data_IF_484323940853
#
_entry.id   IF_484323940853
#
_cell.length_a   1.000
_cell.length_b   1.000
_cell.length_c   1.000
_cell.angle_alpha   90.00
_cell.angle_beta   90.00
_cell.angle_gamma   90.00
#
_symmetry.space_group_name_H-M   'P 1'
#
loop_
_entity.id
_entity.type
_entity.pdbx_description
1 polymer ?
#
# COMPACT_ATOMS: atom_id res chain seq x y z
N UNK A 1 41.27 -23.36 15.36
CA UNK A 1 39.68 -23.78 15.43
C UNK A 1 39.00 -22.71 16.57
N UNK A 2 39.97 -22.00 16.94
CA UNK A 2 39.42 -21.01 17.88
C UNK A 2 38.75 -19.45 17.15
N UNK A 3 39.46 -19.16 16.29
CA UNK A 3 39.61 -17.96 15.19
C UNK A 3 37.83 -17.78 14.74
N UNK A 4 37.21 -18.89 14.22
CA UNK A 4 36.12 -19.20 13.36
C UNK A 4 35.14 -18.86 14.29
N UNK A 5 34.96 -18.87 15.94
CA UNK A 5 34.52 -18.53 17.02
C UNK A 5 34.08 -17.20 17.24
N UNK A 6 35.07 -16.79 17.46
CA UNK A 6 35.16 -15.29 17.59
C UNK A 6 34.73 -14.13 16.52
N UNK A 7 34.81 -14.61 15.08
CA UNK A 7 34.01 -13.88 13.77
C UNK A 7 32.58 -14.33 14.10
N UNK A 8 32.52 -15.33 13.86
CA UNK A 8 30.95 -16.08 13.71
C UNK A 8 30.20 -15.35 15.22
N UNK A 9 30.96 -15.09 16.52
CA UNK A 9 30.40 -14.24 17.28
C UNK A 9 30.22 -13.11 16.79
N UNK A 10 30.98 -12.41 16.57
CA UNK A 10 30.98 -10.77 15.93
C UNK A 10 29.61 -11.06 14.95
N UNK A 11 29.39 -11.62 13.66
CA UNK A 11 28.51 -11.33 12.99
C UNK A 11 27.31 -11.52 13.89
N UNK A 12 27.28 -12.35 14.49
CA UNK A 12 26.12 -13.13 15.34
C UNK A 12 25.45 -11.85 16.26
N UNK A 13 26.42 -11.16 17.16
CA UNK A 13 26.19 -9.99 17.16
C UNK A 13 25.73 -8.57 16.62
N UNK A 14 26.32 -8.26 15.27
CA UNK A 14 25.70 -7.60 14.24
C UNK A 14 24.58 -7.90 14.17
N UNK A 15 23.77 -9.41 13.82
CA UNK A 15 22.59 -9.71 13.10
C UNK A 15 21.61 -9.25 14.78
N UNK A 16 21.81 -10.29 15.59
CA UNK A 16 21.16 -9.69 16.95
C UNK A 16 20.77 -8.25 17.02
N UNK A 17 21.91 -6.89 16.81
CA UNK A 17 21.94 -5.57 16.84
C UNK A 17 20.54 -5.15 15.96
N UNK A 18 20.94 -5.59 14.45
CA UNK A 18 19.67 -5.79 13.85
C UNK A 18 18.52 -5.88 13.73
N UNK A 19 18.26 -7.09 14.40
CA UNK A 19 16.96 -7.34 15.02
C UNK A 19 16.10 -6.64 16.00
N UNK A 20 17.37 -6.22 16.92
CA UNK A 20 16.55 -5.43 17.70
C UNK A 20 16.17 -3.88 17.80
N UNK A 21 17.01 -3.01 16.54
CA UNK A 21 16.77 -2.14 15.72
C UNK A 21 15.33 -1.80 15.59
N UNK A 22 14.92 -3.14 14.57
CA UNK A 22 14.21 -3.34 13.94
C UNK A 22 13.02 -3.65 15.21
N UNK A 23 13.10 -4.44 16.02
CA UNK A 23 12.26 -5.03 17.11
C UNK A 23 11.88 -3.80 17.85
N UNK A 24 12.41 -2.91 17.99
CA UNK A 24 12.46 -1.58 18.76
C UNK A 24 11.30 -0.35 18.07
N UNK A 25 11.76 -0.40 16.73
CA UNK A 25 10.46 0.62 15.88
C UNK A 25 9.72 0.44 15.92
N UNK A 26 8.49 1.75 16.15
CA UNK A 26 7.41 1.49 16.24
C UNK A 26 6.60 0.94 15.08
N UNK A 27 5.53 0.42 14.80
CA UNK A 27 4.47 0.73 14.07
C UNK A 27 3.97 -0.85 13.87
N UNK A 28 4.57 -1.63 14.59
CA UNK A 28 3.84 -3.22 14.37
C UNK A 28 2.60 -3.18 15.73
N UNK A 29 1.54 -3.89 14.48
CA UNK A 29 0.23 -4.27 15.15
C UNK A 29 0.13 -5.63 15.00
N UNK A 30 -1.05 -6.02 15.80
CA UNK A 30 -1.59 -7.80 15.43
C UNK A 30 -2.87 -7.47 16.04
N UNK A 31 -4.05 -8.47 16.47
CA UNK A 31 -5.05 -8.64 16.55
C UNK A 31 -5.07 -9.95 16.69
N UNK A 32 -6.11 -10.61 18.02
CA UNK A 32 -6.36 -12.04 17.60
C UNK A 32 -7.64 -12.60 17.15
N UNK A 33 -8.63 -11.58 17.09
CA UNK A 33 -9.98 -11.66 16.53
C UNK A 33 -10.05 -11.22 15.29
N UNK A 34 -9.77 -10.08 14.91
CA UNK A 34 -9.87 -9.58 13.78
C UNK A 34 -8.60 -9.64 12.76
N UNK A 35 -8.72 -9.80 11.25
CA UNK A 35 -7.96 -9.70 10.24
C UNK A 35 -6.98 -8.32 9.73
N UNK A 36 -5.98 -7.80 10.53
CA UNK A 36 -5.57 -6.81 10.11
C UNK A 36 -5.00 -6.76 8.67
N UNK A 37 -4.82 -7.96 7.92
CA UNK A 37 -4.16 -8.41 6.46
C UNK A 37 -5.17 -7.28 5.27
N UNK A 38 -6.38 -7.91 5.91
CA UNK A 38 -7.58 -7.33 4.65
C UNK A 38 -8.17 -6.36 5.06
N UNK A 39 -8.76 -5.20 4.14
CA UNK A 39 -9.91 -4.73 4.24
C UNK A 39 -10.98 -4.49 4.83
N UNK A 40 -11.86 -4.14 5.31
CA UNK A 40 -13.09 -4.42 5.41
C UNK A 40 -13.98 -4.68 4.06
N UNK A 41 -13.77 -3.86 3.23
CA UNK A 41 -14.05 -4.08 1.72
C UNK A 41 -13.89 -5.65 1.13
N UNK A 42 -12.60 -6.17 1.51
CA UNK A 42 -12.35 -7.32 1.07
C UNK A 42 -13.12 -8.03 1.89
N UNK A 43 -12.87 -8.36 3.45
CA UNK A 43 -13.95 -9.14 4.32
C UNK A 43 -15.26 -9.24 4.03
N UNK A 44 -15.83 -8.57 3.58
CA UNK A 44 -17.21 -8.51 3.40
C UNK A 44 -17.89 -9.04 2.15
N UNK A 45 -16.87 -8.98 1.13
CA UNK A 45 -16.63 -9.93 -0.06
C UNK A 45 -16.69 -11.65 0.12
N UNK A 46 -16.40 -11.92 0.66
CA UNK A 46 -15.31 -13.38 1.21
C UNK A 46 -16.62 -14.50 1.54
N UNK A 47 -16.45 -15.78 1.43
CA UNK A 47 -17.34 -16.43 1.69
C UNK A 47 -17.32 -16.53 3.52
N UNK A 48 -17.96 -17.25 4.13
CA UNK A 48 -18.51 -17.51 5.08
C UNK A 48 -17.13 -18.58 5.55
N UNK A 49 -17.04 -19.72 4.67
CA UNK A 49 -15.75 -21.03 5.28
C UNK A 49 -14.32 -19.64 4.97
N UNK A 50 -13.95 -18.87 4.21
CA UNK A 50 -13.04 -17.74 4.63
C UNK A 50 -13.13 -17.39 6.06
N UNK A 51 -14.16 -16.64 6.40
CA UNK A 51 -13.84 -16.12 7.96
C UNK A 51 -14.08 -17.38 9.08
N UNK A 52 -14.30 -18.84 8.70
CA UNK A 52 -13.88 -19.81 9.72
C UNK A 52 -12.44 -19.59 9.48
N UNK A 53 -11.52 -19.71 8.64
CA UNK A 53 -10.05 -20.15 8.68
C UNK A 53 -9.05 -18.93 9.92
N UNK A 54 -8.07 -19.81 9.97
CA UNK A 54 -7.42 -19.09 10.58
C UNK A 54 -6.93 -17.79 10.38
N UNK A 55 -6.72 -16.76 11.00
CA UNK A 55 -5.70 -15.90 11.04
C UNK A 55 -4.94 -15.74 10.27
N UNK A 56 -4.24 -17.02 10.38
CA UNK A 56 -2.64 -17.15 9.79
C UNK A 56 -2.78 -17.61 7.85
N UNK A 57 -3.90 -18.17 7.54
CA UNK A 57 -4.54 -19.13 6.83
C UNK A 57 -4.77 -18.39 5.72
N UNK A 58 -5.93 -16.96 6.32
CA UNK A 58 -6.44 -16.16 5.48
C UNK A 58 -5.68 -14.86 5.12
N UNK A 59 -4.93 -14.97 5.90
CA UNK A 59 -3.80 -13.60 5.96
C UNK A 59 -3.08 -13.17 4.41
N UNK A 60 -3.34 -11.63 4.24
CA UNK A 60 -2.91 -11.38 2.98
C UNK A 60 -1.39 -11.55 3.16
N UNK A 61 -0.61 -12.20 2.69
CA UNK A 61 0.87 -12.50 2.83
C UNK A 61 1.98 -11.31 2.30
N UNK A 62 0.93 -9.85 1.70
CA UNK A 62 1.32 -8.82 1.35
C UNK A 62 1.90 -7.96 2.19
N UNK A 63 1.03 -8.37 3.38
CA UNK A 63 0.86 -7.43 4.81
C UNK A 63 1.09 -7.99 5.96
N UNK A 64 1.87 -9.31 5.88
CA UNK A 64 2.22 -10.20 6.84
C UNK A 64 3.56 -10.07 7.35
N UNK A 65 4.06 -8.93 7.71
CA UNK A 65 5.40 -8.92 8.27
C UNK A 65 6.14 -10.07 8.93
N UNK A 66 6.45 -10.83 9.73
CA UNK A 66 6.28 -11.61 10.07
C UNK A 66 6.14 -13.14 9.49
N UNK A 67 5.85 -12.85 8.25
CA UNK A 67 5.81 -14.12 7.83
C UNK A 67 6.28 -15.35 7.43
N UNK A 68 8.09 -14.96 7.18
CA UNK A 68 9.21 -15.52 7.60
C UNK A 68 9.09 -16.55 8.65
N UNK A 69 9.21 -15.80 10.10
CA UNK A 69 9.05 -16.62 11.27
C UNK A 69 7.92 -17.43 11.59
N UNK A 70 6.49 -17.02 10.39
CA UNK A 70 5.31 -17.76 11.35
C UNK A 70 5.94 -19.35 10.03
N UNK A 71 6.69 -19.38 9.21
CA UNK A 71 6.70 -20.47 8.14
C UNK A 71 6.91 -21.75 9.23
N UNK A 72 7.63 -21.71 10.07
CA UNK A 72 7.41 -23.44 10.73
C UNK A 72 6.09 -23.96 11.43
N UNK A 73 5.61 -22.64 11.82
CA UNK A 73 4.13 -22.63 12.24
C UNK A 73 2.90 -23.30 11.54
N UNK A 74 3.57 -22.33 10.98
CA UNK A 74 2.28 -22.78 9.25
C UNK A 74 2.04 -23.99 8.74
N UNK A 75 2.82 -25.02 9.35
CA UNK A 75 2.83 -26.09 8.54
C UNK A 75 1.93 -26.75 9.45
N UNK A 76 1.27 -26.73 11.00
CA UNK A 76 0.92 -27.16 11.95
C UNK A 76 -0.53 -26.62 11.99
N UNK A 77 -1.21 -27.52 11.63
CA UNK A 77 -2.58 -26.76 12.03
C UNK A 77 -2.88 -25.96 13.06
N UNK A 78 -2.61 -27.11 14.53
CA UNK A 78 -2.72 -27.11 15.49
C UNK A 78 -2.18 -25.99 16.31
N UNK A 79 -0.99 -25.33 15.65
CA UNK A 79 -0.19 -24.23 16.20
C UNK A 79 -0.84 -22.85 15.60
N UNK A 80 -1.82 -22.67 14.48
CA UNK A 80 -2.45 -21.75 14.17
C UNK A 80 -2.70 -20.55 15.07
N UNK A 81 -3.44 -20.90 16.22
CA UNK A 81 -4.04 -20.17 17.20
C UNK A 81 -3.10 -19.33 17.59
N UNK A 82 -1.84 -19.59 17.82
CA UNK A 82 -0.07 -18.96 18.30
C UNK A 82 0.48 -18.14 17.40
N UNK A 83 -0.15 -18.75 15.67
CA UNK A 83 0.86 -18.01 14.64
C UNK A 83 -0.22 -16.55 14.40
N UNK A 84 0.06 -15.56 14.89
CA UNK A 84 -0.49 -14.27 14.67
C UNK A 84 0.23 -13.47 13.85
N UNK A 85 -0.62 -13.18 12.59
CA UNK A 85 0.16 -12.43 11.46
C UNK A 85 0.35 -10.47 12.12
N UNK A 86 1.48 -10.95 12.03
CA UNK A 86 1.86 -8.91 12.29
C UNK A 86 2.16 -8.16 11.03
N UNK A 87 1.03 -6.63 11.23
CA UNK A 87 1.46 -5.69 10.10
C UNK A 87 2.52 -5.30 10.55
N UNK A 88 3.04 -4.30 9.83
CA UNK A 88 3.51 -2.99 10.07
C UNK A 88 3.27 -2.02 9.18
N UNK A 89 3.10 -1.02 10.18
CA UNK A 89 2.04 0.60 9.74
C UNK A 89 1.99 1.92 10.23
N UNK A 90 0.70 1.47 10.18
CA UNK A 90 0.06 2.77 11.40
C UNK A 90 -1.62 2.31 11.49
N UNK A 91 -1.95 2.46 13.21
CA UNK A 91 -3.28 2.29 13.55
C UNK A 91 -3.71 3.78 14.54
N UNK A 92 -4.67 4.47 14.17
CA UNK A 92 -5.31 5.06 14.64
C UNK A 92 -7.19 4.94 14.94
N UNK A 93 -7.60 4.97 16.30
CA UNK A 93 -8.84 5.33 16.42
C UNK A 93 -9.27 6.79 17.10
N UNK A 94 -9.79 6.91 16.68
CA UNK A 94 -10.27 8.20 17.48
C UNK A 94 -12.15 8.10 17.55
N UNK A 95 -12.95 8.65 18.46
CA UNK A 95 -14.11 9.32 18.49
C UNK A 95 -14.36 10.59 17.84
N UNK A 96 -15.46 10.62 17.02
CA UNK A 96 -15.15 11.62 16.50
C UNK A 96 -16.65 12.19 16.34
N UNK A 97 -16.87 13.64 16.26
CA UNK A 97 -18.32 14.34 16.56
C UNK A 97 -18.51 14.81 15.43
N UNK A 98 -19.27 14.96 14.32
CA UNK A 98 -20.22 16.10 13.62
C UNK A 98 -21.39 16.41 13.38
N UNK A 99 -22.10 17.84 13.85
CA UNK A 99 -23.42 17.83 13.50
C UNK A 99 -24.05 17.59 14.74
N UNK A 100 -23.23 16.95 16.22
CA UNK A 100 -23.87 16.25 17.25
C UNK A 100 -24.00 14.71 17.28
N UNK A 101 -23.52 14.41 16.10
CA UNK A 101 -23.79 12.70 16.02
C UNK A 101 -22.24 12.22 16.09
N UNK A 102 -21.87 10.65 17.22
CA UNK A 102 -20.71 10.40 17.55
C UNK A 102 -20.78 9.31 16.43
N UNK A 103 -19.32 9.09 16.05
CA UNK A 103 -18.93 8.26 15.47
C UNK A 103 -17.55 7.82 15.47
N UNK A 104 -17.27 6.55 15.71
CA UNK A 104 -15.87 6.17 15.51
C UNK A 104 -15.42 6.28 14.19
N UNK A 105 -13.89 7.26 14.31
CA UNK A 105 -13.41 6.62 13.08
C UNK A 105 -11.72 6.40 13.07
N UNK A 106 -11.23 5.18 12.31
CA UNK A 106 -10.37 4.34 12.33
C UNK A 106 -9.57 4.81 10.71
N UNK A 107 -8.29 4.92 11.11
CA UNK A 107 -7.34 4.51 9.63
C UNK A 107 -6.21 3.78 10.37
N UNK A 108 -6.28 3.27 9.39
CA UNK A 108 -5.50 1.78 9.21
C UNK A 108 -4.64 1.69 7.99
N UNK A 109 -2.91 2.07 8.04
CA UNK A 109 -2.12 1.98 7.07
C UNK A 109 -1.50 0.66 7.13
N UNK A 110 -0.85 -0.40 6.23
CA UNK A 110 -0.63 -1.13 5.76
C UNK A 110 0.36 -1.07 4.64
N UNK A 111 1.84 -1.84 5.21
CA UNK A 111 2.93 -1.29 4.38
C UNK A 111 3.30 -2.75 4.15
N UNK A 112 3.58 -3.19 2.33
CA UNK A 112 3.54 -4.19 2.03
C UNK A 112 5.10 -4.36 2.18
N UNK A 113 5.42 -6.15 2.28
CA UNK A 113 6.71 -7.10 2.62
C UNK A 113 7.19 -7.45 1.15
N UNK A 114 6.27 -7.15 0.18
CA UNK A 114 6.90 -7.53 -0.85
C UNK A 114 7.56 -6.39 -1.97
N UNK A 115 8.82 -7.28 -2.25
CA UNK A 115 9.73 -5.70 -2.58
C UNK A 115 10.38 -4.67 -1.87
N UNK A 116 10.07 -5.09 0.04
CA UNK A 116 10.01 -4.23 0.64
C UNK A 116 11.78 -3.75 0.50
N UNK A 117 12.50 -2.54 0.81
CA UNK A 117 13.89 -2.23 1.13
C UNK A 117 14.05 -0.47 1.54
N UNK A 118 14.95 -0.10 1.35
CA UNK A 118 15.13 1.15 1.92
C UNK A 118 14.98 2.44 0.15
N UNK A 119 14.44 3.34 0.88
CA UNK A 119 13.72 4.02 -0.20
C UNK A 119 14.93 4.28 -1.75
N UNK A 120 16.32 4.28 -1.08
CA UNK A 120 17.04 4.95 -2.42
C UNK A 120 17.89 3.35 -3.40
N UNK A 121 17.49 1.99 -2.38
CA UNK A 121 17.92 0.75 -3.03
C UNK A 121 16.80 0.02 -3.78
N UNK A 122 15.95 0.49 -3.33
CA UNK A 122 14.57 -0.16 -4.00
C UNK A 122 13.38 0.57 -4.34
N UNK A 123 13.17 1.01 -5.73
CA UNK A 123 12.63 1.36 -6.53
C UNK A 123 11.98 0.79 -7.95
N UNK A 124 11.24 1.19 -8.02
CA UNK A 124 9.99 0.45 -9.23
C UNK A 124 9.48 -0.62 -9.32
N UNK A 125 9.03 -1.90 -9.96
CA UNK A 125 8.46 -2.84 -9.73
C UNK A 125 9.60 -4.22 -9.91
N UNK A 126 9.49 -5.23 -9.16
CA UNK A 126 10.19 -6.74 -9.58
C UNK A 126 9.39 -7.14 -11.12
N UNK A 127 10.41 -8.50 -11.06
CA UNK A 127 9.35 -9.43 -11.92
C UNK A 127 8.34 -9.62 -12.16
N UNK A 128 7.44 -10.02 -10.43
CA UNK A 128 6.00 -10.24 -10.80
C UNK A 128 5.35 -8.89 -10.70
N UNK A 129 5.98 -8.05 -10.73
CA UNK A 129 4.97 -6.26 -10.85
C UNK A 129 4.49 -5.95 -9.70
N UNK A 130 5.28 -6.78 -8.41
CA UNK A 130 4.87 -5.69 -7.22
C UNK A 130 5.80 -4.01 -6.91
N UNK A 131 5.24 -3.27 -7.00
CA UNK A 131 5.42 -1.94 -6.66
C UNK A 131 6.23 -2.12 -5.54
N UNK A 132 7.52 -1.48 -5.22
CA UNK A 132 8.51 -0.91 -4.07
C UNK A 132 7.64 0.13 -3.24
N UNK A 133 7.53 -0.54 -1.73
CA UNK A 133 7.06 0.63 -0.84
C UNK A 133 5.72 0.63 -1.00
N UNK A 134 4.52 -0.47 -1.50
CA UNK A 134 3.44 -0.70 -1.38
C UNK A 134 2.59 -0.28 -0.17
N UNK A 135 1.88 0.50 -0.13
CA UNK A 135 0.60 0.56 1.46
C UNK A 135 -0.29 1.25 0.86
N UNK A 136 -1.68 0.54 1.85
CA UNK A 136 -2.58 0.23 1.81
C UNK A 136 -3.06 1.14 2.76
N UNK A 137 -3.81 2.06 2.88
CA UNK A 137 -4.10 3.12 3.58
C UNK A 137 -5.64 3.37 3.73
N UNK A 138 -6.60 2.59 4.72
CA UNK A 138 -7.85 2.07 4.57
C UNK A 138 -8.42 3.50 5.69
N UNK A 139 -9.61 4.34 5.18
CA UNK A 139 -10.10 5.15 6.17
C UNK A 139 -11.78 4.24 6.97
N UNK A 140 -11.94 3.90 8.03
CA UNK A 140 -13.52 3.53 8.20
C UNK A 140 -13.56 4.18 9.71
N UNK A 141 -15.43 4.09 8.88
CA UNK A 141 -16.27 4.83 9.87
C UNK A 141 -17.35 3.52 10.32
N UNK A 142 -17.33 4.27 11.95
CA UNK A 142 -18.49 3.43 12.47
C UNK A 142 -19.43 3.90 12.73
N UNK A 143 -21.02 3.96 12.72
CA UNK A 143 -21.83 4.49 13.09
C UNK A 143 -23.44 4.26 13.29
N UNK A 144 -23.53 4.12 14.47
CA UNK A 144 -24.72 3.35 14.59
C UNK A 144 -24.77 1.77 14.13
N UNK A 145 -24.21 1.01 14.19
CA UNK A 145 -24.31 -0.11 13.95
C UNK A 145 -23.45 -0.43 12.22
N UNK A 146 -23.79 1.07 11.23
CA UNK A 146 -23.24 0.81 10.11
C UNK A 146 -21.67 0.93 9.62
N UNK A 147 -21.33 0.58 8.81
CA UNK A 147 -19.57 0.41 8.57
C UNK A 147 -19.35 0.93 7.36
N UNK A 148 -18.82 1.91 6.93
CA UNK A 148 -18.21 2.28 5.98
C UNK A 148 -16.68 1.86 5.76
N UNK A 149 -16.36 1.61 4.83
CA UNK A 149 -14.48 1.33 4.53
C UNK A 149 -14.12 2.33 2.97
N UNK A 150 -12.89 3.12 3.14
CA UNK A 150 -12.46 3.73 2.11
C UNK A 150 -10.99 3.16 1.71
N UNK A 151 -10.82 2.98 0.74
CA UNK A 151 -9.39 2.51 0.60
C UNK A 151 -8.44 3.27 -0.28
N UNK A 152 -7.05 3.70 -0.21
CA UNK A 152 -6.87 4.32 -0.89
C UNK A 152 -5.11 3.50 -1.07
N UNK A 153 -4.72 3.12 -2.33
CA UNK A 153 -3.10 2.59 -2.20
C UNK A 153 -2.19 3.26 -2.97
N UNK A 154 -0.95 3.12 -2.34
CA UNK A 154 -0.17 4.11 -2.78
C UNK A 154 1.56 3.22 -2.80
N UNK A 155 2.23 3.40 -4.16
CA UNK A 155 3.63 2.72 -4.34
C UNK A 155 4.41 3.36 -5.31
N UNK A 156 5.63 2.91 -5.70
CA UNK A 156 6.56 3.08 -6.58
C UNK A 156 6.35 3.07 -7.97
N UNK A 157 6.48 3.99 -8.83
CA UNK A 157 5.89 3.88 -10.00
C UNK A 157 5.96 2.60 -10.93
N UNK A 158 5.14 1.84 -11.71
CA UNK A 158 5.57 0.37 -11.78
C UNK A 158 5.80 0.65 -13.02
N UNK A 159 7.31 0.56 -13.20
CA UNK A 159 8.54 0.11 -14.19
C UNK A 159 9.72 -0.07 -13.63
N UNK A 160 10.73 -0.88 -14.33
CA UNK A 160 11.71 -0.92 -13.92
C UNK A 160 12.70 0.33 -13.46
N UNK A 161 12.90 1.39 -12.63
CA UNK A 161 13.98 2.24 -12.48
C UNK A 161 14.74 1.90 -10.99
N UNK A 162 15.48 2.78 -10.54
CA UNK A 162 16.17 2.90 -9.99
C UNK A 162 16.61 4.04 -9.18
N UNK A 163 17.39 4.74 -7.82
CA UNK A 163 17.79 6.12 -7.47
C UNK A 163 18.98 5.58 -6.55
N UNK A 164 20.26 5.18 -7.10
CA UNK A 164 20.79 4.74 -6.20
C UNK A 164 20.81 6.30 -5.03
N UNK A 165 21.72 6.14 -4.14
CA UNK A 165 22.45 7.31 -3.35
C UNK A 165 23.68 7.48 -3.83
N UNK A 166 24.12 8.74 -4.00
CA UNK A 166 25.58 9.59 -4.52
C UNK A 166 25.27 10.54 -3.63
N UNK A 167 26.51 11.21 -3.64
CA UNK A 167 27.42 12.49 -3.18
C UNK A 167 26.13 13.55 -3.29
N UNK A 168 24.94 13.63 -4.55
CA UNK A 168 24.16 14.26 -4.74
C UNK A 168 23.18 14.66 -3.59
N UNK A 169 22.87 15.66 -2.68
CA UNK A 169 21.46 15.46 -2.29
C UNK A 169 19.90 14.99 -2.72
N UNK A 170 19.80 15.20 -4.14
CA UNK A 170 18.90 14.32 -5.12
C UNK A 170 19.25 13.42 -5.94
N UNK A 171 19.61 12.21 -6.03
CA UNK A 171 20.15 11.46 -6.99
C UNK A 171 19.30 11.40 -8.43
N UNK A 172 19.85 11.44 -9.54
CA UNK A 172 19.21 10.96 -11.02
C UNK A 172 18.27 9.58 -10.58
N UNK A 173 17.11 9.71 -11.05
CA UNK A 173 16.34 8.56 -11.74
C UNK A 173 17.11 7.83 -12.68
N UNK A 174 17.17 6.79 -12.62
CA UNK A 174 17.93 6.21 -13.89
C UNK A 174 16.70 5.03 -14.13
N UNK A 175 15.92 4.49 -15.40
CA UNK A 175 14.89 4.44 -16.10
C UNK A 175 16.29 3.13 -16.69
N UNK A 176 15.74 1.67 -16.22
CA UNK A 176 16.34 0.41 -17.08
C UNK A 176 16.45 0.26 -18.46
N UNK A 177 17.54 -0.24 -18.83
CA UNK A 177 17.36 0.05 -20.51
C UNK A 177 17.13 -1.37 -21.43
N UNK A 178 17.41 -2.74 -20.85
CA UNK A 178 17.62 -4.27 -20.44
C UNK A 178 16.15 -4.79 -20.38
N UNK A 179 15.38 -3.94 -19.18
CA UNK A 179 14.02 -4.32 -19.04
C UNK A 179 12.66 -4.66 -19.90
N UNK A 180 12.27 -5.15 -19.95
CA UNK A 180 10.66 -5.43 -20.63
C UNK A 180 9.60 -4.10 -19.56
N UNK A 181 9.23 -2.83 -19.33
CA UNK A 181 8.79 -2.26 -19.08
C UNK A 181 7.38 -2.83 -18.84
N UNK A 182 6.46 -2.48 -20.30
CA UNK A 182 5.33 -2.91 -20.60
C UNK A 182 4.78 -4.31 -19.92
N UNK A 183 5.41 -5.26 -20.10
CA UNK A 183 5.51 -6.88 -19.28
C UNK A 183 4.80 -6.74 -17.88
N UNK A 184 5.68 -6.03 -17.39
CA UNK A 184 5.88 -5.64 -15.58
C UNK A 184 4.74 -4.90 -15.18
N UNK A 185 4.56 -3.81 -16.09
CA UNK A 185 3.17 -2.73 -15.72
C UNK A 185 1.85 -3.00 -15.90
N UNK A 186 2.04 -4.06 -17.17
CA UNK A 186 0.81 -4.91 -17.31
C UNK A 186 0.35 -5.15 -16.00
N UNK A 187 1.36 -6.58 -15.57
CA UNK A 187 1.07 -7.81 -14.50
C UNK A 187 0.85 -6.39 -13.21
N UNK A 188 1.71 -5.55 -13.31
CA UNK A 188 0.95 -4.63 -11.85
C UNK A 188 -0.09 -3.95 -11.65
N UNK A 189 -1.18 -3.88 -12.78
CA UNK A 189 -2.32 -3.03 -12.88
C UNK A 189 -3.16 -3.94 -13.06
N UNK A 190 -2.85 -5.36 -13.74
CA UNK A 190 -3.95 -6.63 -13.97
C UNK A 190 -3.76 -6.93 -12.46
N UNK A 191 -3.05 -6.88 -11.53
CA UNK A 191 -2.75 -7.28 -10.01
C UNK A 191 -3.82 -6.53 -9.50
N UNK A 192 -3.66 -4.98 -9.26
CA UNK A 192 -4.20 -3.98 -9.01
C UNK A 192 -5.93 -3.67 -9.18
N UNK A 193 -6.02 -4.21 -10.34
CA UNK A 193 -7.93 -4.35 -10.82
C UNK A 193 -8.27 -5.59 -10.17
N UNK A 194 -7.93 -6.74 -9.97
CA UNK A 194 -7.96 -7.98 -9.64
C UNK A 194 -8.77 -8.03 -8.15
N UNK A 195 -7.62 -6.82 -7.37
CA UNK A 195 -7.96 -7.11 -6.16
C UNK A 195 -8.61 -5.60 -5.45
N UNK A 196 -9.11 -4.08 -5.93
CA UNK A 196 -9.40 -3.29 -5.88
C UNK A 196 -10.51 -2.72 -7.26
N UNK A 197 -10.37 -3.38 -8.23
CA UNK A 197 -11.47 -3.26 -9.28
C UNK A 197 -11.18 -1.84 -10.13
N UNK A 198 -11.82 -1.19 -10.50
CA UNK A 198 -11.30 0.12 -11.20
C UNK A 198 -11.07 1.11 -10.45
N UNK A 199 -10.14 1.52 -10.81
CA UNK A 199 -9.17 2.66 -10.06
C UNK A 199 -8.89 4.09 -10.96
N UNK A 200 -8.92 4.87 -10.69
CA UNK A 200 -8.46 6.17 -10.58
C UNK A 200 -6.64 6.39 -10.19
N UNK A 201 -5.86 5.99 -11.35
CA UNK A 201 -4.24 6.65 -10.85
C UNK A 201 -3.95 7.98 -11.16
N UNK A 202 -3.48 8.56 -9.75
CA UNK A 202 -2.92 9.62 -10.06
C UNK A 202 -1.35 9.65 -9.75
N UNK A 203 -0.24 10.28 -10.60
CA UNK A 203 0.96 10.72 -10.33
C UNK A 203 1.22 12.46 -10.40
N UNK A 204 2.46 12.38 -9.03
CA UNK A 204 2.19 13.42 -8.84
C UNK A 204 3.77 13.72 -9.16
N UNK A 205 4.49 13.46 -10.33
CA UNK A 205 5.53 13.82 -10.31
C UNK A 205 6.07 14.99 -11.05
N UNK A 206 7.24 15.45 -10.74
CA UNK A 206 7.58 16.92 -11.29
C UNK A 206 7.92 16.30 -12.55
N UNK A 207 6.66 17.27 -13.47
CA UNK A 207 7.12 17.85 -14.92
C UNK A 207 8.05 18.50 -15.48
N UNK A 208 9.10 19.06 -14.46
CA UNK A 208 10.16 19.49 -14.61
C UNK A 208 11.17 18.82 -14.28
N UNK A 209 12.66 19.24 -14.51
CA UNK A 209 14.05 18.70 -14.30
C UNK A 209 13.75 17.05 -13.66
N UNK A 210 14.47 16.75 -12.97
CA UNK A 210 15.01 14.92 -13.31
C UNK A 210 14.36 14.05 -13.27
N UNK A 211 13.06 14.34 -12.66
CA UNK A 211 12.02 13.46 -13.06
C UNK A 211 11.13 13.22 -14.09
N UNK A 212 11.22 14.19 -14.67
CA UNK A 212 10.54 14.41 -16.56
C UNK A 212 10.85 12.86 -16.96
N UNK A 213 11.99 12.18 -17.12
CA UNK A 213 11.70 11.05 -17.48
C UNK A 213 11.14 9.99 -17.17
N UNK A 214 10.67 9.69 -16.08
CA UNK A 214 9.85 9.35 -15.42
C UNK A 214 8.38 9.41 -15.36
N UNK A 215 7.85 10.39 -15.83
CA UNK A 215 6.39 10.96 -16.34
C UNK A 215 6.54 10.82 -17.15
N UNK A 216 7.46 11.14 -18.69
CA UNK A 216 7.25 10.53 -19.92
C UNK A 216 7.65 9.34 -20.50
N UNK A 217 8.02 8.59 -19.07
CA UNK A 217 7.64 7.06 -19.54
C UNK A 217 6.73 6.19 -18.90
N UNK A 218 5.86 6.81 -18.31
CA UNK A 218 4.41 6.31 -17.36
C UNK A 218 3.62 6.93 -18.28
N UNK A 219 3.83 8.27 -18.94
CA UNK A 219 2.54 8.75 -20.12
C UNK A 219 2.33 7.35 -21.26
N UNK A 220 3.65 7.02 -21.78
CA UNK A 220 3.88 6.49 -22.73
C UNK A 220 3.29 4.85 -22.58
N UNK A 221 3.60 4.34 -21.10
CA UNK A 221 3.23 3.18 -20.73
C UNK A 221 1.61 3.04 -20.96
N UNK A 222 1.47 4.24 -19.75
CA UNK A 222 -0.48 4.09 -19.85
C UNK A 222 -1.05 4.01 -21.28
N UNK A 223 -0.55 5.30 -22.09
CA UNK A 223 -1.10 5.19 -23.76
C UNK A 223 -0.64 3.27 -24.28
N UNK A 224 0.03 2.82 -24.21
CA UNK A 224 -0.08 1.31 -24.96
C UNK A 224 -1.08 0.39 -23.61
N UNK A 225 -1.53 0.61 -23.03
CA UNK A 225 -2.80 -0.31 -22.14
C UNK A 225 -3.90 0.22 -22.75
N UNK A 226 -4.09 -0.28 -23.58
CA UNK A 226 -5.81 -0.51 -23.92
C UNK A 226 -6.58 -0.98 -23.02
N UNK A 227 -6.02 -0.73 -21.88
CA UNK A 227 -7.47 -1.01 -21.05
C UNK A 227 -7.99 -0.15 -20.20
N UNK A 228 -9.64 -0.43 -21.18
CA UNK A 228 -10.70 0.87 -20.31
C UNK A 228 -11.13 0.90 -19.31
N UNK A 229 -10.52 0.73 -18.60
CA UNK A 229 -10.77 0.28 -16.89
C UNK A 229 -9.54 0.84 -15.60
N UNK A 230 -8.55 1.25 -16.33
CA UNK A 230 -8.24 2.16 -15.24
C UNK A 230 -7.99 4.02 -15.90
N UNK A 231 -8.83 4.33 -15.12
CA UNK A 231 -8.84 5.74 -15.60
C UNK A 231 -7.54 6.66 -15.09
N UNK A 232 -7.05 6.99 -15.94
CA UNK A 232 -5.59 7.76 -15.45
C UNK A 232 -5.79 8.51 -15.31
N UNK A 233 -5.46 9.47 -14.68
CA UNK A 233 -5.54 10.99 -14.66
C UNK A 233 -4.03 12.05 -14.42
N UNK A 234 -3.61 12.21 -14.79
CA UNK A 234 -1.90 13.13 -14.52
C UNK A 234 -2.80 14.21 -14.09
N UNK A 235 -2.09 14.59 -12.53
CA UNK A 235 -2.59 15.51 -12.44
C UNK A 235 -0.98 16.39 -11.99
N UNK A 236 -0.88 17.78 -12.29
CA UNK A 236 0.33 18.18 -12.24
C UNK A 236 0.21 19.32 -10.82
N UNK A 237 0.67 18.69 -9.54
CA UNK A 237 0.76 20.10 -8.62
C UNK A 237 1.30 21.37 -8.49
N UNK A 238 1.82 21.19 -9.41
CA UNK A 238 2.72 23.01 -9.55
C UNK A 238 1.32 23.57 -10.01
N UNK A 239 0.28 23.80 -10.39
CA UNK A 239 -0.82 24.82 -10.53
C UNK A 239 -1.74 24.77 -9.36
N UNK A 240 -2.26 25.73 -8.62
CA UNK A 240 -3.00 25.60 -7.74
C UNK A 240 -4.83 24.89 -8.08
N UNK A 241 -4.98 25.27 -9.17
CA UNK A 241 -5.70 24.45 -9.56
C UNK A 241 -6.05 22.77 -9.42
N UNK A 242 -4.91 21.97 -9.50
CA UNK A 242 -4.62 20.49 -9.29
C UNK A 242 -5.27 20.05 -8.14
N UNK A 243 -4.68 21.07 -6.94
CA UNK A 243 -5.44 21.01 -5.16
C UNK A 243 -7.22 20.91 -5.72
N UNK A 244 -7.53 21.65 -5.73
CA UNK A 244 -8.94 22.26 -6.37
C UNK A 244 -9.93 21.30 -8.06
N UNK A 245 -9.05 20.78 -8.30
CA UNK A 245 -9.42 19.27 -8.90
C UNK A 245 -9.32 18.32 -8.72
N UNK A 246 -8.16 17.86 -8.04
CA UNK A 246 -7.97 16.79 -6.84
C UNK A 246 -9.67 17.10 -5.34
N UNK A 247 -9.43 18.09 -5.16
CA UNK A 247 -10.80 18.38 -4.41
C UNK A 247 -12.23 18.25 -5.16
N UNK A 248 -12.34 18.40 -6.49
CA UNK A 248 -13.59 18.11 -7.49
C UNK A 248 -13.26 16.75 -7.72
N UNK A 249 -12.72 16.07 -8.04
CA UNK A 249 -12.26 14.00 -8.30
C UNK A 249 -12.59 13.05 -7.33
N UNK A 250 -12.22 14.28 -6.02
CA UNK A 250 -12.62 13.45 -4.78
C UNK A 250 -14.18 13.75 -4.86
N UNK A 251 -14.92 14.61 -4.63
CA UNK A 251 -16.36 15.56 -5.27
C UNK A 251 -17.11 14.79 -5.59
N UNK A 252 -16.52 14.19 -7.30
CA UNK A 252 -16.73 13.23 -7.68
C UNK A 252 -17.03 11.76 -7.53
N UNK A 253 -16.58 11.33 -6.88
CA UNK A 253 -16.34 9.80 -5.63
C UNK A 253 -17.63 10.51 -4.84
N UNK A 254 -17.61 11.59 -3.73
CA UNK A 254 -19.33 11.39 -3.64
C UNK A 254 -20.29 11.82 -3.83
N UNK A 255 -21.04 10.78 -3.99
CA UNK A 255 -22.40 10.61 -5.05
C UNK A 255 -23.48 11.98 -4.49
N UNK A 256 -24.30 12.65 -4.90
CA UNK A 256 -24.95 13.62 -4.79
C UNK A 256 -26.20 13.13 -3.35
N UNK A 257 -26.64 13.94 -3.18
CA UNK A 257 -27.30 13.79 -1.87
C UNK A 257 -28.67 12.58 -1.70
N UNK A 258 -28.82 12.57 -3.46
CA UNK A 258 -29.95 11.75 -3.77
C UNK A 258 -29.67 10.06 -3.74
N UNK A 259 -28.66 10.34 -4.15
CA UNK A 259 -28.07 9.07 -4.75
C UNK A 259 -27.34 8.27 -3.46
N UNK A 260 -27.15 8.85 -1.92
CA UNK A 260 -26.88 8.41 -1.25
C UNK A 260 -28.34 7.62 -0.23
N UNK A 261 -29.36 8.40 -0.65
CA UNK A 261 -30.74 7.59 -0.08
C UNK A 261 -30.95 7.00 -1.45
N UNK A 262 -30.61 6.60 -2.07
CA UNK A 262 -31.16 4.99 -2.81
C UNK A 262 -30.25 3.58 -2.37
N UNK A 263 -29.38 3.75 -1.53
CA UNK A 263 -28.49 3.09 -0.34
C UNK A 263 -28.83 2.70 0.20
N UNK A 264 -30.07 2.31 1.13
CA UNK A 264 -30.71 1.89 2.36
C UNK A 264 -30.66 0.37 1.81
N UNK A 265 -29.24 -0.36 1.11
CA UNK A 265 -28.89 -1.62 1.41
C UNK A 265 -27.34 -1.42 2.83
N UNK A 266 -27.05 -2.67 3.31
CA UNK A 266 -26.43 -2.24 4.87
C UNK A 266 -25.16 -2.66 4.03
N UNK A 267 -24.59 -2.29 3.21
CA UNK A 267 -22.75 -2.51 2.39
C UNK A 267 -22.72 -1.42 1.36
N UNK A 268 -23.03 0.00 1.42
CA UNK A 268 -22.03 0.42 0.29
C UNK A 268 -20.50 0.91 0.78
N UNK A 269 -20.17 -0.33 0.31
CA UNK A 269 -18.51 0.21 0.26
C UNK A 269 -17.86 1.14 -0.73
N UNK A 270 -17.16 1.85 -0.26
CA UNK A 270 -16.56 2.99 -1.56
C UNK A 270 -15.76 2.77 -2.21
N UNK A 271 -15.76 3.32 -3.29
CA UNK A 271 -14.52 2.82 -4.55
C UNK A 271 -12.99 3.22 -4.39
N UNK A 272 -11.87 2.14 -4.73
CA UNK A 272 -10.75 2.86 -4.08
C UNK A 272 -9.92 3.73 -5.41
N UNK A 273 -9.15 4.61 -4.84
CA UNK A 273 -8.23 5.20 -5.62
C UNK A 273 -6.46 4.78 -5.26
N UNK A 274 -5.73 5.05 -6.27
CA UNK A 274 -4.50 4.65 -6.10
C UNK A 274 -3.49 6.05 -6.56
N UNK A 275 -2.48 5.97 -5.35
CA UNK A 275 -1.71 7.07 -5.54
C UNK A 275 -0.08 6.54 -6.33
N UNK A 276 0.36 7.09 -7.56
CA UNK A 276 1.88 6.92 -7.39
C UNK A 276 2.99 8.41 -7.03
N UNK A 277 3.90 8.18 -6.40
CA UNK A 277 4.75 8.87 -6.20
C UNK A 277 5.96 9.07 -6.64
N UNK A 278 7.10 9.34 -7.75
CA UNK A 278 8.00 9.55 -8.09
C UNK A 278 8.99 10.24 -7.60
N UNK A 279 8.53 11.89 -7.02
CA UNK A 279 9.36 12.83 -6.43
C UNK A 279 9.85 12.71 -5.00
N UNK A 280 10.96 12.99 -4.85
CA UNK A 280 10.98 12.89 -2.85
C UNK A 280 10.38 13.78 -2.38
N UNK A 281 9.57 14.48 -2.43
CA UNK A 281 9.12 16.00 -1.89
C UNK A 281 8.08 16.20 -1.47
N UNK A 282 7.38 15.66 -2.14
CA UNK A 282 5.46 16.42 -2.42
C UNK A 282 4.81 16.15 -1.23
N UNK A 283 4.48 16.80 0.10
CA UNK A 283 3.91 16.83 0.67
C UNK A 283 4.08 15.63 1.99
N UNK A 284 4.84 16.41 3.32
CA UNK A 284 4.67 15.78 4.60
C UNK A 284 3.08 16.50 4.70
N UNK A 285 2.03 15.21 4.86
CA UNK A 285 0.86 15.91 5.54
C UNK A 285 1.30 16.01 7.20
N UNK A 286 0.99 17.39 7.54
CA UNK A 286 0.63 17.23 9.07
C UNK A 286 -0.12 18.07 8.84
#
# INVERSE_FOLDING_TARGET
FLHLRDFSSQENKTFLAMINNVLTTDGFYFCTDFDLTHTLQRLANTSPDFQEMSLLERADQRFVWNGNLLRELAGQPELHRFALPVIHGFIVMKPCRINGKIFEWILISRRSCFRAGVRYYVRGIDSEGHAANFVETEQIVLYEGAKASFVQTRGSMPFYWSQRPNLKYKPKPVISKTMNHMDGFQRHFDSQLLIYGKQTVLNLVNQKGSEKPLEEEFAKMSSGLNNGFCMLRLFSLYKEQAVCELRRSLRLQYWSLEELNSLCSPAALARSAVFFFSSCVSVKWM
#
